data_IF_161707135845
#
_entry.id   IF_161707135845
#
_cell.length_a   1.000
_cell.length_b   1.000
_cell.length_c   1.000
_cell.angle_alpha   90.00
_cell.angle_beta   90.00
_cell.angle_gamma   90.00
#
_symmetry.space_group_name_H-M   'P 1'
#
loop_
_entity.id
_entity.type
_entity.pdbx_description
1 polymer ?
#
# COMPACT_ATOMS: atom_id res chain seq x y z
N UNK A 1 -53.68 39.43 -19.70
CA UNK A 1 -51.75 39.25 -19.46
C UNK A 1 -51.85 38.04 -18.33
N UNK A 2 -51.50 36.81 -18.70
CA UNK A 2 -50.84 36.13 -17.46
C UNK A 2 -49.24 36.12 -17.72
N UNK A 3 -49.03 36.60 -16.77
CA UNK A 3 -47.13 36.47 -16.71
C UNK A 3 -47.02 34.61 -15.89
N UNK A 4 -46.05 33.86 -16.85
CA UNK A 4 -45.75 32.74 -15.52
C UNK A 4 -43.85 33.24 -15.35
N UNK A 5 -43.99 33.04 -14.55
CA UNK A 5 -42.19 32.71 -13.67
C UNK A 5 -42.55 31.67 -13.74
N UNK A 6 -41.20 31.03 -14.53
CA UNK A 6 -40.27 29.53 -13.73
C UNK A 6 -39.09 29.92 -12.81
N UNK A 7 -38.90 29.03 -11.99
CA UNK A 7 -38.45 29.19 -10.74
C UNK A 7 -37.17 28.42 -11.44
N UNK A 8 -35.91 28.40 -11.81
CA UNK A 8 -34.91 27.49 -11.86
C UNK A 8 -34.21 26.93 -10.96
N UNK A 9 -34.77 25.63 -10.68
CA UNK A 9 -33.97 24.60 -9.25
C UNK A 9 -32.86 24.66 -9.65
N UNK A 10 -31.67 25.06 -8.83
CA UNK A 10 -30.40 24.38 -8.81
C UNK A 10 -30.38 23.07 -8.19
N UNK A 11 -29.90 21.74 -8.88
CA UNK A 11 -29.63 20.75 -8.61
C UNK A 11 -27.92 20.77 -7.83
N UNK A 12 -28.05 21.02 -6.89
CA UNK A 12 -26.49 21.03 -5.63
C UNK A 12 -26.14 19.06 -6.04
N UNK A 13 -25.23 18.74 -6.96
CA UNK A 13 -24.45 17.77 -6.72
C UNK A 13 -23.52 17.86 -5.72
N UNK A 14 -24.09 16.96 -4.60
CA UNK A 14 -23.06 16.65 -3.31
C UNK A 14 -22.05 15.32 -4.21
N UNK A 15 -21.36 15.77 -4.67
CA UNK A 15 -19.95 14.48 -4.85
C UNK A 15 -19.43 13.98 -3.30
N UNK A 16 -19.99 12.59 -2.89
CA UNK A 16 -20.06 12.33 -1.54
C UNK A 16 -18.39 11.65 -1.83
N UNK A 17 -17.25 12.72 -0.84
CA UNK A 17 -16.02 12.00 -1.30
C UNK A 17 -15.94 11.11 -0.52
N UNK A 18 -15.67 9.92 -0.72
CA UNK A 18 -15.84 8.41 -0.53
C UNK A 18 -14.41 8.33 1.15
N UNK A 19 -14.64 8.64 2.19
CA UNK A 19 -13.94 8.72 3.59
C UNK A 19 -12.89 7.21 3.03
N UNK A 20 -11.86 7.61 3.15
CA UNK A 20 -10.63 6.81 3.79
C UNK A 20 -10.81 6.01 4.52
N UNK A 21 -11.59 4.61 4.66
CA UNK A 21 -11.46 3.97 5.72
C UNK A 21 -10.37 3.71 5.98
N UNK A 22 -9.46 3.67 6.95
CA UNK A 22 -8.19 3.17 7.67
C UNK A 22 -8.65 2.07 8.00
N UNK A 23 -7.83 1.42 6.93
CA UNK A 23 -7.88 0.04 7.24
C UNK A 23 -7.00 -0.05 8.87
N UNK A 24 -7.18 -0.95 9.34
CA UNK A 24 -6.06 -1.10 10.65
C UNK A 24 -5.71 -2.50 10.73
N UNK A 25 -4.23 -2.66 9.91
CA UNK A 25 -3.66 -3.22 9.80
C UNK A 25 -3.00 -3.81 10.98
N UNK A 26 -3.33 -4.82 11.83
CA UNK A 26 -2.82 -5.12 13.02
C UNK A 26 -1.88 -6.55 12.98
N UNK A 27 -1.36 -6.86 11.37
CA UNK A 27 -0.45 -7.92 11.10
C UNK A 27 1.07 -7.51 11.35
N UNK A 28 1.16 -6.37 11.02
CA UNK A 28 2.24 -5.39 11.09
C UNK A 28 2.67 -4.50 12.73
N UNK A 29 3.75 -4.81 13.30
CA UNK A 29 3.83 -3.89 14.18
C UNK A 29 4.65 -2.72 13.67
N UNK A 30 4.16 -1.99 13.40
CA UNK A 30 4.55 -0.98 12.51
C UNK A 30 6.18 -0.29 13.82
N UNK A 31 5.73 -0.05 14.90
CA UNK A 31 7.13 0.31 15.78
C UNK A 31 8.45 -0.37 15.39
N UNK A 32 7.90 -1.77 14.92
CA UNK A 32 9.33 -2.62 14.20
C UNK A 32 9.74 -2.41 12.88
N UNK A 33 9.23 -1.89 12.02
CA UNK A 33 9.83 -0.95 10.94
C UNK A 33 10.90 -0.81 10.85
N UNK A 34 11.95 -1.29 10.01
CA UNK A 34 12.97 -0.81 10.07
C UNK A 34 13.40 0.25 8.85
N UNK A 35 13.81 1.83 9.31
CA UNK A 35 13.83 2.79 8.58
C UNK A 35 15.18 3.25 8.18
N UNK A 36 15.94 3.02 6.99
CA UNK A 36 17.62 3.33 7.00
C UNK A 36 17.99 4.56 6.70
N UNK A 37 16.35 5.47 6.49
CA UNK A 37 16.72 7.16 6.75
C UNK A 37 16.72 7.64 4.81
N UNK A 38 16.77 6.24 3.75
CA UNK A 38 16.89 6.93 2.42
C UNK A 38 15.71 6.77 1.79
N UNK A 39 15.62 7.99 0.86
CA UNK A 39 14.32 8.52 -0.10
C UNK A 39 14.70 7.43 -1.13
N UNK A 40 13.24 7.01 -2.16
CA UNK A 40 13.73 7.13 -3.43
C UNK A 40 12.05 7.79 -4.28
N UNK A 41 12.37 8.01 -5.54
CA UNK A 41 11.36 8.88 -6.19
C UNK A 41 10.35 8.12 -6.02
N UNK A 42 9.00 9.05 -5.49
CA UNK A 42 7.65 8.29 -5.89
C UNK A 42 7.20 7.45 -6.93
N UNK A 43 7.90 7.91 -7.87
CA UNK A 43 7.36 7.35 -9.23
C UNK A 43 7.77 6.15 -9.17
N UNK A 44 9.78 6.09 -9.36
CA UNK A 44 10.46 4.73 -9.07
C UNK A 44 9.89 3.46 -8.37
N UNK A 45 9.48 3.92 -7.02
CA UNK A 45 9.37 3.44 -6.17
C UNK A 45 7.51 2.64 -6.16
N UNK A 46 6.68 3.28 -6.61
CA UNK A 46 5.33 2.98 -6.97
C UNK A 46 5.66 1.98 -8.07
N UNK A 47 7.10 2.29 -9.40
CA UNK A 47 6.91 1.16 -10.17
C UNK A 47 7.79 -0.28 -9.67
N UNK A 48 8.18 -0.03 -9.28
CA UNK A 48 8.66 -1.21 -8.33
C UNK A 48 8.29 -1.86 -7.57
N UNK A 49 6.83 -1.66 -6.46
CA UNK A 49 5.61 -1.86 -5.90
C UNK A 49 4.99 -2.83 -6.89
N UNK A 50 4.28 -1.69 -8.00
CA UNK A 50 3.40 -2.21 -8.61
C UNK A 50 3.99 -3.52 -9.64
N UNK A 51 5.33 -3.29 -9.77
CA UNK A 51 5.99 -4.55 -10.75
C UNK A 51 6.52 -6.02 -9.41
N UNK A 52 6.16 -6.14 -8.50
CA UNK A 52 5.63 -6.91 -7.54
C UNK A 52 4.46 -7.17 -7.19
N UNK A 53 3.86 -6.74 -6.65
CA UNK A 53 2.18 -6.79 -6.57
C UNK A 53 1.90 -7.18 -8.15
N UNK A 54 2.09 -7.04 -9.11
CA UNK A 54 1.34 -7.76 -9.93
C UNK A 54 1.63 -9.22 -10.59
N UNK A 55 2.81 -9.62 -9.72
CA UNK A 55 3.23 -11.15 -9.47
C UNK A 55 2.35 -12.09 -8.63
N UNK A 56 1.83 -11.23 -7.66
CA UNK A 56 0.38 -11.88 -6.16
C UNK A 56 -1.02 -11.90 -7.09
N UNK A 57 -1.04 -12.41 -7.83
CA UNK A 57 -2.74 -12.36 -8.44
C UNK A 57 -3.87 -12.95 -7.54
N UNK A 58 -3.81 -13.37 -6.30
CA UNK A 58 -4.23 -14.08 -5.33
C UNK A 58 -3.58 -14.18 -3.83
N UNK A 59 -4.15 -13.98 -3.23
CA UNK A 59 -4.32 -14.54 -2.02
C UNK A 59 -5.08 -14.68 -1.20
N UNK A 60 -5.72 -15.94 -0.07
CA UNK A 60 -6.60 -16.17 0.15
C UNK A 60 -5.93 -17.02 1.67
N UNK A 61 -6.85 -16.29 2.69
CA UNK A 61 -6.38 -16.96 3.95
C UNK A 61 -6.61 -18.50 3.58
N UNK A 62 -5.43 -19.35 4.46
CA UNK A 62 -5.39 -20.65 4.63
C UNK A 62 -4.04 -20.69 5.60
N UNK A 63 -4.47 -21.09 7.28
CA UNK A 63 -4.46 -21.67 8.24
C UNK A 63 -3.25 -22.85 7.71
N UNK A 64 -1.98 -22.90 8.41
CA UNK A 64 -1.08 -23.93 7.58
C UNK A 64 -0.22 -23.88 6.44
N UNK A 65 -0.25 -22.87 5.75
CA UNK A 65 -0.24 -22.50 4.23
C UNK A 65 1.67 -21.82 4.10
N UNK A 66 2.30 -22.71 3.66
CA UNK A 66 3.75 -22.55 3.92
C UNK A 66 3.82 -21.15 2.98
N UNK A 67 4.86 -20.02 3.85
CA UNK A 67 5.19 -19.00 2.73
C UNK A 67 5.55 -19.11 1.56
N UNK A 68 4.66 -18.62 0.63
CA UNK A 68 5.13 -18.60 -0.48
C UNK A 68 7.05 -17.98 -1.11
N UNK A 69 7.24 -18.10 -2.33
CA UNK A 69 8.63 -17.59 -2.57
C UNK A 69 8.92 -16.37 -2.79
N UNK A 70 9.34 -15.68 -2.38
CA UNK A 70 9.64 -13.49 -2.32
C UNK A 70 9.67 -13.95 -4.02
N UNK A 71 8.50 -12.54 -4.30
CA UNK A 71 8.24 -11.78 -5.39
C UNK A 71 8.83 -10.90 -5.32
N UNK A 72 10.10 -10.10 -6.47
CA UNK A 72 10.24 -8.94 -6.48
C UNK A 72 9.75 -8.30 -7.77
N UNK A 73 10.27 -6.49 -7.71
CA UNK A 73 9.75 -5.87 -8.83
C UNK A 73 10.92 -4.89 -8.71
N UNK A 74 11.22 -4.83 -9.52
CA UNK A 74 13.20 -4.00 -9.96
C UNK A 74 13.15 -3.20 -10.79
N UNK A 75 13.97 -1.74 -10.43
CA UNK A 75 13.98 -0.76 -11.49
C UNK A 75 15.29 0.03 -10.98
N UNK A 76 15.67 0.85 -12.09
CA UNK A 76 17.11 1.45 -11.43
C UNK A 76 17.08 1.66 -10.35
N UNK A 77 18.14 0.38 -9.82
CA UNK A 77 18.99 0.93 -7.82
C UNK A 77 17.79 0.72 -7.17
N UNK A 78 16.70 0.26 -8.00
CA UNK A 78 15.56 -0.02 -6.53
C UNK A 78 14.46 -1.33 -6.66
N UNK A 79 14.66 -2.12 -5.65
CA UNK A 79 13.98 -3.79 -5.52
C UNK A 79 13.05 -3.45 -4.36
N UNK A 80 11.93 -3.56 -4.80
CA UNK A 80 10.57 -3.79 -3.95
C UNK A 80 10.49 -5.79 -3.73
N UNK A 81 10.21 -6.34 -2.66
CA UNK A 81 10.22 -7.67 -2.01
C UNK A 81 8.62 -7.81 -1.22
N UNK A 82 8.23 -8.85 -1.82
CA UNK A 82 7.10 -8.98 -1.09
C UNK A 82 7.26 -10.87 -0.56
N UNK A 83 6.99 -11.13 0.23
CA UNK A 83 6.46 -12.71 0.69
C UNK A 83 5.61 -12.83 1.07
N UNK A 84 4.42 -13.71 1.19
CA UNK A 84 3.20 -13.76 1.40
C UNK A 84 3.08 -14.84 2.52
N UNK A 85 2.52 -14.33 3.61
CA UNK A 85 2.11 -15.41 4.61
C UNK A 85 0.59 -15.83 4.44
N UNK A 86 0.59 -16.99 5.30
CA UNK A 86 -1.36 -17.75 5.03
C UNK A 86 -2.10 -16.83 5.22
N UNK A 87 -2.11 -15.77 5.70
CA UNK A 87 -3.44 -14.42 6.33
C UNK A 87 -3.11 -13.24 5.21
N UNK A 88 -1.94 -13.31 4.61
CA UNK A 88 -1.95 -12.26 3.58
C UNK A 88 -1.65 -10.96 4.08
N UNK A 89 -0.76 -11.29 4.94
CA UNK A 89 -0.30 -10.03 5.83
C UNK A 89 -1.50 -9.29 6.64
N UNK A 90 -2.65 -9.61 6.89
CA UNK A 90 -3.99 -9.28 7.49
C UNK A 90 -5.13 -8.43 6.43
N UNK A 91 -4.10 -8.71 4.75
CA UNK A 91 -5.26 -7.88 4.17
C UNK A 91 -6.54 -9.13 3.60
N UNK A 92 -7.50 -8.52 3.90
CA UNK A 92 -9.06 -8.82 3.53
C UNK A 92 -8.81 -9.53 2.20
N UNK A 93 -9.57 -8.57 1.12
CA UNK A 93 -9.55 -8.20 0.47
C UNK A 93 -8.58 -7.75 -1.09
N UNK A 94 -7.29 -9.24 -0.91
CA UNK A 94 -6.65 -9.30 -1.57
C UNK A 94 -6.69 -8.93 -3.52
N UNK A 95 -5.63 -7.90 -3.54
CA UNK A 95 -5.46 -7.38 -5.05
C UNK A 95 -4.15 -6.53 -5.09
N UNK A 96 -4.18 -5.62 -6.33
CA UNK A 96 -2.83 -5.18 -6.49
C UNK A 96 -2.67 -4.29 -5.58
N UNK A 97 -4.06 -3.13 -5.66
CA UNK A 97 -4.28 -2.18 -5.42
C UNK A 97 -4.04 -2.41 -3.39
N UNK A 98 -4.63 -3.23 -3.30
CA UNK A 98 -4.03 -3.42 -1.84
C UNK A 98 -2.83 -3.14 -0.87
N UNK A 99 -2.23 -4.27 -2.39
CA UNK A 99 -0.84 -4.49 -1.95
C UNK A 99 0.19 -3.13 -2.13
N UNK A 100 -0.59 -2.70 -2.82
CA UNK A 100 0.42 -1.36 -2.99
C UNK A 100 0.09 -0.43 -1.55
N UNK A 101 -0.97 -0.32 -1.42
CA UNK A 101 -1.77 0.18 -0.19
C UNK A 101 -1.38 -0.23 1.45
N UNK A 102 -0.55 -1.68 1.14
CA UNK A 102 0.17 -2.65 2.26
C UNK A 102 1.89 -1.96 2.43
N UNK A 103 2.34 -1.26 1.52
CA UNK A 103 3.49 -1.25 1.26
C UNK A 103 3.49 0.30 1.79
N UNK A 104 2.45 1.25 1.31
CA UNK A 104 2.73 2.58 1.85
C UNK A 104 2.23 2.73 3.22
N UNK A 105 1.13 1.64 4.58
CA UNK A 105 1.29 1.96 4.97
C UNK A 105 2.47 0.98 6.58
N UNK A 106 2.85 0.02 5.31
CA UNK A 106 4.11 -0.65 6.81
C UNK A 106 5.60 0.11 6.19
N UNK A 107 5.51 0.57 5.11
CA UNK A 107 6.73 0.49 4.82
C UNK A 107 7.16 2.33 4.80
N UNK A 108 6.02 2.89 4.56
CA UNK A 108 6.30 4.22 4.02
C UNK A 108 6.20 5.38 5.15
N UNK A 109 4.88 4.99 5.34
CA UNK A 109 4.21 5.95 6.96
C UNK A 109 4.61 5.92 8.32
N UNK A 110 5.54 4.52 8.31
CA UNK A 110 6.19 4.77 9.46
C UNK A 110 7.60 4.97 9.55
N UNK A 111 7.76 5.48 8.56
CA UNK A 111 9.41 5.97 7.82
C UNK A 111 9.64 7.37 7.50
N UNK A 112 8.11 8.19 7.28
CA UNK A 112 8.06 9.30 6.80
C UNK A 112 8.27 10.18 8.20
N UNK A 113 9.28 11.30 8.33
CA UNK A 113 9.10 12.69 9.20
C UNK A 113 8.75 13.45 8.77
N UNK A 114 7.75 14.33 9.53
CA UNK A 114 6.90 15.90 9.34
C UNK A 114 7.77 16.35 7.90
N UNK A 115 8.99 16.88 8.40
CA UNK A 115 9.84 17.44 7.19
C UNK A 115 10.72 16.97 5.99
N UNK A 116 9.97 16.15 5.83
CA UNK A 116 10.76 15.18 4.40
C UNK A 116 9.40 15.67 3.64
N UNK A 117 10.16 15.78 1.81
CA UNK A 117 9.32 15.77 0.34
C UNK A 117 8.52 14.80 0.65
N UNK A 118 7.56 14.85 -0.41
CA UNK A 118 6.70 13.44 -0.97
C UNK A 118 7.43 12.59 -1.23
N UNK A 119 8.41 12.13 -1.12
CA UNK A 119 9.42 10.32 -1.43
C UNK A 119 9.01 9.91 -0.81
N UNK A 120 8.75 8.77 -1.33
CA UNK A 120 8.59 7.47 -0.71
C UNK A 120 9.86 6.86 0.19
N UNK A 121 9.81 6.56 1.47
CA UNK A 121 10.85 6.14 2.31
C UNK A 121 11.37 4.48 2.19
N UNK A 122 12.64 4.25 2.07
CA UNK A 122 13.29 2.45 1.96
C UNK A 122 12.85 2.41 3.38
N UNK A 123 13.14 0.65 3.61
CA UNK A 123 12.57 0.29 4.45
C UNK A 123 11.93 -1.52 4.57
N UNK A 124 11.60 -1.68 5.58
CA UNK A 124 11.34 -3.55 5.55
C UNK A 124 10.94 -3.35 7.19
N UNK A 125 8.98 -4.30 6.84
CA UNK A 125 8.96 -5.04 8.72
C UNK A 125 8.12 -6.29 7.56
N UNK A 126 8.64 -6.91 8.97
CA UNK A 126 7.84 -8.74 8.88
C UNK A 126 6.22 -8.53 9.76
N UNK A 127 5.50 -9.55 9.34
CA UNK A 127 4.00 -9.51 9.70
C UNK A 127 4.12 -10.70 10.56
N UNK A 128 3.68 -10.06 12.14
CA UNK A 128 3.80 -11.05 13.50
C UNK A 128 3.24 -12.06 13.50
N UNK A 129 1.63 -12.01 12.84
CA UNK A 129 0.74 -12.86 12.30
C UNK A 129 0.56 -13.79 11.58
N UNK A 130 1.76 -13.96 10.33
CA UNK A 130 1.61 -15.08 9.73
C UNK A 130 3.00 -15.18 8.85
N UNK A 131 4.19 -14.34 9.14
CA UNK A 131 5.80 -14.01 8.58
C UNK A 131 5.37 -13.46 7.42
N UNK A 132 4.41 -12.50 6.77
CA UNK A 132 4.40 -11.98 5.50
C UNK A 132 5.60 -10.82 5.94
N UNK A 133 6.73 -10.96 4.53
CA UNK A 133 7.46 -9.81 4.57
C UNK A 133 7.38 -9.36 3.58
N UNK A 134 7.72 -7.63 3.67
CA UNK A 134 7.48 -6.59 2.57
C UNK A 134 8.61 -5.80 2.84
N UNK A 135 9.26 -5.28 1.86
CA UNK A 135 10.30 -4.28 1.57
C UNK A 135 11.12 -3.32 0.65
N UNK A 136 11.32 -2.18 0.50
CA UNK A 136 11.66 -1.44 -0.53
C UNK A 136 13.09 -1.14 0.00
N UNK A 137 13.71 -1.54 -0.76
CA UNK A 137 15.44 -1.33 -0.45
C UNK A 137 16.64 -0.85 -1.98
N UNK A 138 17.61 -0.60 -2.08
CA UNK A 138 18.65 -0.68 -2.89
C UNK A 138 18.50 -2.15 -3.45
N UNK A 139 18.73 -2.07 -4.43
CA UNK A 139 19.20 -3.15 -5.46
C UNK A 139 18.42 -3.06 -6.99
N UNK A 140 19.32 -3.41 -8.01
CA UNK A 140 18.60 -3.94 -9.53
C UNK A 140 19.53 -4.23 -10.37
#
# INVERSE_FOLDING_TARGET
MRFFATLPFLAICAFAIPALQTRTNTCFDLSKTACPGHQVDNTLANEAILKACQRIQTCTHQPGRPLANPVRGTVPGFTAVITIGEACGGVHDWNVDSCVALFQEVVNAPCQSENQKPDYQLGYNKATCDGTFISLNFGG
#
